data_IF_487504938444
#
_entry.id   IF_487504938444
#
_cell.length_a   1.000
_cell.length_b   1.000
_cell.length_c   1.000
_cell.angle_alpha   90.00
_cell.angle_beta   90.00
_cell.angle_gamma   90.00
#
_symmetry.space_group_name_H-M   'P 1'
#
loop_
_entity.id
_entity.type
_entity.pdbx_description
1 polymer ?
#
# COMPACT_ATOMS: atom_id res chain seq x y z
N UNK A 1 -14.28 11.21 -1.79
CA UNK A 1 -12.72 11.65 -1.47
C UNK A 1 -11.51 12.15 -3.23
N UNK A 2 -11.98 13.23 -3.43
CA UNK A 2 -11.47 13.56 -4.63
C UNK A 2 -10.00 14.23 -4.39
N UNK A 3 -9.60 14.89 -3.57
CA UNK A 3 -8.12 15.53 -2.89
C UNK A 3 -7.35 14.22 -2.84
N UNK A 4 -7.34 13.39 -2.27
CA UNK A 4 -6.14 12.19 -2.20
C UNK A 4 -5.94 11.32 -3.50
N UNK A 5 -7.28 10.86 -4.07
CA UNK A 5 -6.50 10.58 -5.62
C UNK A 5 -6.29 11.52 -6.43
N UNK A 6 -6.48 12.70 -6.19
CA UNK A 6 -5.83 13.56 -7.48
C UNK A 6 -4.22 14.02 -6.53
N UNK A 7 -3.94 13.89 -5.32
CA UNK A 7 -2.54 13.86 -5.05
C UNK A 7 -1.71 12.50 -5.71
N UNK A 8 -2.45 11.66 -5.01
CA UNK A 8 -1.63 10.22 -5.72
C UNK A 8 -1.43 10.23 -7.13
N UNK A 9 -2.52 10.62 -8.31
CA UNK A 9 -2.31 10.52 -9.09
C UNK A 9 -1.48 11.75 -9.87
N UNK A 10 -1.09 12.93 -9.14
CA UNK A 10 -0.32 13.86 -9.55
C UNK A 10 0.95 13.42 -9.48
N UNK A 11 1.46 12.50 -8.22
CA UNK A 11 2.98 12.21 -7.91
C UNK A 11 2.76 10.93 -8.60
N UNK A 12 2.17 9.50 -9.37
CA UNK A 12 2.60 9.05 -10.15
C UNK A 12 2.95 9.65 -11.55
N UNK A 13 1.51 10.59 -12.05
CA UNK A 13 2.39 10.64 -13.75
C UNK A 13 2.98 11.95 -13.65
N UNK A 14 3.62 12.81 -12.29
CA UNK A 14 4.17 13.67 -12.71
C UNK A 14 6.00 13.24 -12.31
N UNK A 15 5.65 11.65 -11.72
CA UNK A 15 7.44 11.24 -11.00
C UNK A 15 8.07 11.57 -12.03
N UNK A 16 8.02 11.63 -13.32
CA UNK A 16 9.35 11.77 -14.32
C UNK A 16 9.71 13.28 -14.20
N UNK A 17 9.46 13.84 -13.73
CA UNK A 17 10.08 15.48 -13.44
C UNK A 17 10.74 15.60 -11.80
N UNK A 18 9.82 14.99 -10.58
CA UNK A 18 9.71 14.98 -9.60
C UNK A 18 10.92 13.90 -9.37
N UNK A 19 11.11 12.97 -9.64
CA UNK A 19 12.82 11.24 -9.68
C UNK A 19 12.36 10.93 -8.22
N UNK A 20 11.15 10.40 -7.37
CA UNK A 20 10.86 10.09 -6.25
C UNK A 20 11.04 8.69 -6.82
N UNK A 21 11.44 7.98 -5.08
CA UNK A 21 11.07 6.19 -5.47
C UNK A 21 10.22 6.57 -4.26
N UNK A 22 9.13 6.88 -4.65
CA UNK A 22 7.68 6.17 -3.93
C UNK A 22 7.35 5.51 -3.68
N UNK A 23 6.58 5.04 -2.54
CA UNK A 23 5.22 4.07 -2.28
C UNK A 23 4.01 4.53 -1.76
N UNK A 24 2.76 4.25 -2.26
CA UNK A 24 1.77 4.91 -2.01
C UNK A 24 0.93 3.58 -1.40
N UNK A 25 1.12 3.63 0.08
CA UNK A 25 0.54 2.82 1.14
C UNK A 25 -1.18 3.44 1.28
N UNK A 26 -2.12 2.77 0.81
CA UNK A 26 -3.12 3.02 0.74
C UNK A 26 -4.45 2.19 1.67
N UNK A 27 -4.57 2.52 2.79
CA UNK A 27 -5.51 1.94 3.67
C UNK A 27 -6.82 2.25 3.61
N UNK A 28 -8.01 1.31 3.62
CA UNK A 28 -9.24 1.86 3.71
C UNK A 28 -10.01 2.65 4.95
N UNK A 29 -10.68 1.38 6.02
CA UNK A 29 -11.06 1.46 7.06
C UNK A 29 -9.92 1.16 8.22
N UNK A 30 -9.90 1.85 8.88
CA UNK A 30 -8.54 2.29 10.01
C UNK A 30 -9.64 1.73 11.19
N UNK A 31 -9.04 0.99 12.10
CA UNK A 31 -9.11 0.69 13.55
C UNK A 31 -8.07 1.17 14.50
N UNK A 32 -8.67 1.40 15.74
CA UNK A 32 -7.58 1.63 17.11
C UNK A 32 -7.20 0.41 17.50
N UNK A 33 -7.92 -0.64 16.71
CA UNK A 33 -7.91 -2.26 17.76
C UNK A 33 -6.14 -2.87 18.03
N UNK A 34 -5.59 -3.50 18.59
CA UNK A 34 -4.15 -4.01 19.10
C UNK A 34 -3.73 -4.58 17.27
N UNK A 35 -2.69 -4.77 16.62
CA UNK A 35 -2.45 -5.53 15.74
C UNK A 35 -2.87 -6.91 15.57
N UNK A 36 -2.95 -6.87 14.32
CA UNK A 36 -3.59 -8.84 14.25
C UNK A 36 -1.88 -9.46 12.95
N UNK A 37 -1.41 -8.53 12.61
CA UNK A 37 -0.24 -9.28 11.81
C UNK A 37 -0.14 -9.79 10.75
N UNK A 38 -1.70 -9.57 10.02
CA UNK A 38 -2.01 -10.42 9.51
C UNK A 38 -3.28 -9.50 8.06
N UNK A 39 -2.82 -9.26 7.12
CA UNK A 39 -3.39 -8.26 6.16
C UNK A 39 -3.84 -9.14 4.54
N UNK A 40 -4.45 -8.36 3.62
CA UNK A 40 -3.73 -8.39 2.79
C UNK A 40 -3.27 -7.47 2.25
N UNK A 41 -2.59 -7.48 0.71
CA UNK A 41 -1.96 -6.09 0.17
C UNK A 41 -1.51 -6.32 -1.23
N UNK A 42 -1.52 -4.80 -2.11
CA UNK A 42 -1.42 -5.16 -3.37
C UNK A 42 -2.80 -4.39 -3.78
N UNK A 43 -3.40 -5.22 -4.94
CA UNK A 43 -4.40 -5.16 -6.08
C UNK A 43 -5.67 -5.92 -5.34
N UNK A 44 -6.19 -5.33 -3.84
CA UNK A 44 -7.18 -6.07 -2.98
C UNK A 44 -8.56 -5.84 -2.79
N UNK A 45 -9.55 -6.22 -2.28
CA UNK A 45 -10.66 -5.81 -2.13
C UNK A 45 -10.81 -5.21 -0.96
N UNK A 46 -11.84 -4.03 -0.56
CA UNK A 46 -11.85 -2.72 0.50
C UNK A 46 -13.01 -3.28 1.19
N UNK A 47 -12.89 -3.97 1.92
CA UNK A 47 -14.39 -4.43 2.49
C UNK A 47 -14.14 -4.83 3.98
N UNK A 48 -12.62 -4.52 4.41
CA UNK A 48 -12.25 -5.09 5.86
C UNK A 48 -10.96 -3.94 6.19
N UNK A 49 -11.50 -3.77 7.68
CA UNK A 49 -10.75 -2.39 8.30
C UNK A 49 -9.24 -3.20 8.83
N UNK A 50 -8.45 -2.27 8.85
CA UNK A 50 -7.05 -2.43 9.30
C UNK A 50 -6.57 -1.52 10.21
N UNK A 51 -6.13 -2.58 11.46
CA UNK A 51 -5.55 -1.48 12.51
C UNK A 51 -4.21 0.12 12.09
N UNK A 52 -4.30 0.60 12.66
CA UNK A 52 -2.97 1.93 12.80
C UNK A 52 -1.82 1.07 12.69
N UNK A 53 -1.38 0.33 13.83
CA UNK A 53 -0.58 -0.27 14.24
C UNK A 53 0.09 -1.27 13.01
N UNK A 54 -0.79 -1.96 12.18
CA UNK A 54 -0.55 -2.96 10.80
C UNK A 54 -0.25 -2.17 9.79
N UNK A 55 -1.25 -0.88 9.79
CA UNK A 55 -0.29 -0.13 8.74
C UNK A 55 1.14 0.36 8.85
N UNK A 56 1.15 0.81 9.67
CA UNK A 56 2.87 1.19 10.50
C UNK A 56 3.70 0.10 10.39
N UNK A 57 3.27 -1.00 10.39
CA UNK A 57 4.42 -2.04 10.07
C UNK A 57 4.15 -2.43 8.73
N UNK A 58 3.13 -2.65 8.15
CA UNK A 58 3.42 -2.26 6.38
C UNK A 58 4.48 -1.33 5.88
N UNK A 59 4.41 -0.01 6.54
CA UNK A 59 4.75 1.18 5.60
C UNK A 59 6.26 0.80 5.88
N UNK A 60 6.70 0.31 7.19
CA UNK A 60 8.48 -0.27 7.88
C UNK A 60 8.82 -1.08 7.01
N UNK A 61 7.97 -2.06 6.49
CA UNK A 61 8.56 -3.29 5.50
C UNK A 61 8.53 -3.25 4.20
N UNK A 62 7.71 -2.10 3.60
CA UNK A 62 7.95 -1.22 2.38
C UNK A 62 9.28 -0.75 2.11
N UNK A 63 9.69 -0.20 3.33
CA UNK A 63 11.21 0.57 3.42
C UNK A 63 12.64 -0.61 3.35
N UNK A 64 12.12 -1.94 3.79
CA UNK A 64 12.77 -2.68 3.62
C UNK A 64 12.81 -3.02 2.28
N UNK A 65 12.14 -3.26 1.10
CA UNK A 65 11.85 -3.71 0.33
C UNK A 65 12.02 -2.83 -1.01
N UNK A 66 13.09 -2.78 -1.83
CA UNK A 66 13.17 -1.93 -2.91
C UNK A 66 11.91 -1.98 -3.96
N UNK A 67 11.80 -2.98 -3.62
CA UNK A 67 10.51 -4.01 -4.90
C UNK A 67 9.25 -3.07 -4.64
N UNK A 68 9.06 -2.12 -3.54
CA UNK A 68 7.80 -1.57 -3.51
C UNK A 68 7.93 -0.13 -4.14
N UNK A 69 9.37 0.62 -4.51
CA UNK A 69 9.28 1.57 -5.17
C UNK A 69 8.53 1.47 -6.43
N UNK A 70 7.71 2.80 -6.37
CA UNK A 70 6.86 3.26 -7.71
C UNK A 70 5.50 2.42 -7.63
N UNK A 71 5.47 1.89 -6.14
CA UNK A 71 4.20 1.15 -6.72
C UNK A 71 3.04 1.79 -5.31
N UNK A 72 2.05 1.63 -5.87
CA UNK A 72 0.64 2.00 -4.92
C UNK A 72 0.43 0.80 -4.60
N UNK A 73 -0.05 0.23 -3.11
CA UNK A 73 -0.36 -1.07 -2.70
C UNK A 73 -1.25 -0.34 -2.10
N UNK A 74 -2.68 -1.25 -1.86
CA UNK A 74 -3.93 -0.96 -1.24
C UNK A 74 -3.61 -1.86 -0.33
N UNK A 75 -4.03 -1.94 1.32
CA UNK A 75 -3.96 -2.70 2.41
C UNK A 75 -5.07 -2.48 3.19
N UNK A 76 -5.52 -3.56 3.39
CA UNK A 76 -6.74 -4.18 4.23
C UNK A 76 -6.61 -5.27 5.61
N UNK A 77 -7.43 -5.43 6.84
CA UNK A 77 -7.02 -6.60 7.32
C UNK A 77 -7.37 -7.90 6.42
N UNK A 78 -6.60 -8.83 6.83
CA UNK A 78 -6.61 -10.40 5.74
C UNK A 78 -5.60 -11.24 6.72
N UNK A 79 -5.59 -12.60 6.22
CA UNK A 79 -5.10 -13.68 6.54
C UNK A 79 -3.42 -14.17 6.15
N UNK A 80 -2.95 -13.48 5.53
CA UNK A 80 -1.40 -13.21 5.21
C UNK A 80 -0.71 -12.05 6.05
N UNK A 81 0.24 -12.77 6.61
CA UNK A 81 1.19 -12.41 7.77
C UNK A 81 2.14 -10.80 6.70
N UNK A 82 2.17 -9.90 7.55
CA UNK A 82 2.38 -8.94 6.93
C UNK A 82 3.94 -8.44 5.99
N UNK A 83 4.91 -9.51 6.54
CA UNK A 83 6.11 -9.53 5.66
C UNK A 83 5.85 -10.17 4.35
N UNK A 84 5.15 -11.02 4.50
CA UNK A 84 4.76 -11.87 3.41
C UNK A 84 4.21 -11.33 1.66
N UNK A 85 2.73 -10.79 2.69
CA UNK A 85 1.59 -10.08 1.84
C UNK A 85 2.68 -8.86 1.00
N UNK A 86 3.93 -7.87 1.44
CA UNK A 86 4.83 -7.30 1.49
C UNK A 86 5.75 -7.59 0.52
N UNK A 87 5.89 -8.67 0.62
CA UNK A 87 7.31 -9.15 -0.05
C UNK A 87 6.77 -10.09 -1.41
N UNK A 88 5.51 -10.53 -1.65
CA UNK A 88 4.69 -10.40 -2.82
C UNK A 88 4.70 -9.50 -3.75
N UNK A 89 3.70 -8.11 -2.89
CA UNK A 89 3.52 -7.27 -3.85
C UNK A 89 5.09 -6.63 -4.27
N UNK A 90 5.95 -6.77 -3.64
CA UNK A 90 7.57 -6.04 -4.36
C UNK A 90 7.94 -7.25 -5.25
N UNK A 91 7.97 -8.31 -4.95
CA UNK A 91 8.53 -9.61 -6.17
C UNK A 91 7.73 -9.41 -7.18
N UNK A 92 5.97 -9.24 -7.19
CA UNK A 92 5.44 -9.48 -8.51
C UNK A 92 4.84 -8.13 -8.74
N UNK A 93 5.44 -7.04 -8.41
CA UNK A 93 5.05 -5.87 -8.95
C UNK A 93 4.18 -5.24 -8.50
N UNK A 94 2.97 -5.34 -7.77
CA UNK A 94 1.77 -5.39 -7.97
C UNK A 94 0.95 -4.24 -7.69
N UNK A 95 0.92 -3.07 -8.51
CA UNK A 95 0.65 -2.22 -8.34
C UNK A 95 -0.91 -1.85 -8.41
N UNK A 96 -1.75 -1.67 -7.50
CA UNK A 96 -2.97 -1.05 -7.49
C UNK A 96 -3.77 -0.04 -8.16
N UNK A 97 -2.98 0.47 -8.59
CA UNK A 97 -3.62 2.27 -9.86
C UNK A 97 -3.19 1.40 -11.30
N UNK A 98 -2.42 0.05 -11.40
CA UNK A 98 -2.34 -0.48 -12.45
C UNK A 98 -3.67 -0.31 -13.62
N UNK A 99 -3.44 0.38 -14.53
CA UNK A 99 -4.67 0.50 -15.43
C UNK A 99 -5.75 1.50 -14.85
N UNK A 100 -5.49 2.64 -14.19
CA UNK A 100 -6.01 3.49 -13.66
C UNK A 100 -5.61 5.05 -13.51
N UNK A 101 -4.17 4.93 -14.49
CA UNK A 101 -3.50 6.38 -14.32
C UNK A 101 -4.63 6.89 -15.78
#
# INVERSE_FOLDING_TARGET
MRAKLAADRSLVVENGRIGLEYTIVRPEGLSNDPRKGKVAAGKVHLDAMISREDVAAIVVECLKKDGTKGLAINCVGGDTPIVDAVAEVANSKIDAFAGRY
#
